data_IF_033046463027
#
_entry.id   IF_033046463027
#
_cell.length_a   1.000
_cell.length_b   1.000
_cell.length_c   1.000
_cell.angle_alpha   90.00
_cell.angle_beta   90.00
_cell.angle_gamma   90.00
#
_symmetry.space_group_name_H-M   'P 1'
#
loop_
_entity.id
_entity.type
_entity.pdbx_description
1 polymer ?
#
# COMPACT_ATOMS: atom_id res chain seq x y z
N UNK A 1 -9.44 13.72 3.23
CA UNK A 1 -9.70 14.74 1.83
C UNK A 1 -8.79 15.79 2.19
N UNK A 2 -8.67 17.43 1.37
CA UNK A 2 -8.41 17.81 1.62
C UNK A 2 -8.28 19.28 2.70
N UNK A 3 -8.71 19.15 3.58
CA UNK A 3 -8.86 19.60 4.78
C UNK A 3 -8.69 19.02 6.11
N UNK A 4 -8.75 19.87 7.47
CA UNK A 4 -8.39 19.73 8.99
C UNK A 4 -9.16 18.42 9.46
N UNK A 5 -10.39 18.74 8.94
CA UNK A 5 -11.50 17.35 9.12
C UNK A 5 -11.02 16.24 8.52
N UNK A 6 -10.70 15.95 7.58
CA UNK A 6 -10.12 14.88 6.40
C UNK A 6 -8.88 14.58 7.41
N UNK A 7 -8.65 15.17 7.62
CA UNK A 7 -6.86 15.01 8.56
C UNK A 7 -7.05 14.22 9.93
N UNK A 8 -8.07 14.60 10.42
CA UNK A 8 -8.66 14.08 11.57
C UNK A 8 -9.12 12.52 11.24
N UNK A 9 -10.05 12.88 10.79
CA UNK A 9 -10.71 11.06 10.25
C UNK A 9 -9.79 10.39 10.05
N UNK A 10 -8.49 11.04 8.78
CA UNK A 10 -7.48 9.21 8.89
C UNK A 10 -6.82 9.13 9.93
N UNK A 11 -6.35 10.02 10.42
CA UNK A 11 -5.52 10.15 12.25
C UNK A 11 -6.28 8.75 13.35
N UNK A 12 -7.83 9.58 13.35
CA UNK A 12 -8.80 8.68 14.14
C UNK A 12 -8.89 7.20 13.52
N UNK A 13 -9.07 6.92 12.25
CA UNK A 13 -9.33 5.94 11.65
C UNK A 13 -7.86 5.17 11.69
N UNK A 14 -6.94 5.24 11.59
CA UNK A 14 -5.78 4.84 11.49
C UNK A 14 -5.42 4.10 12.87
N UNK A 15 -5.89 5.00 14.24
CA UNK A 15 -5.39 4.48 15.22
C UNK A 15 -6.14 3.83 15.58
N UNK A 16 -7.61 3.67 15.54
CA UNK A 16 -8.50 1.99 16.05
C UNK A 16 -7.80 1.14 15.07
N UNK A 17 -7.65 1.62 14.01
CA UNK A 17 -6.84 0.18 12.90
C UNK A 17 -5.66 -0.51 13.40
N UNK A 18 -5.30 0.92 14.02
CA UNK A 18 -3.49 0.41 14.95
C UNK A 18 -3.73 -0.89 15.85
N UNK A 19 -5.04 -0.24 16.82
CA UNK A 19 -5.36 -0.84 17.91
C UNK A 19 -5.78 -2.02 18.07
N UNK A 20 -6.53 -2.59 17.21
CA UNK A 20 -6.88 -3.79 16.44
C UNK A 20 -5.89 -4.67 15.56
N UNK A 21 -4.66 -4.20 15.33
CA UNK A 21 -3.38 -4.83 14.93
C UNK A 21 -3.33 -4.71 13.43
N UNK A 22 -4.30 -3.91 13.09
CA UNK A 22 -3.61 -3.15 11.60
C UNK A 22 -2.72 -3.05 11.28
N UNK A 23 -2.11 -3.49 10.14
CA UNK A 23 -1.42 -2.83 9.13
C UNK A 23 -1.78 -1.64 8.16
N UNK A 24 -1.13 -0.51 8.31
CA UNK A 24 -1.99 0.78 7.59
C UNK A 24 -1.40 1.53 6.47
N UNK A 25 -1.97 1.23 5.03
CA UNK A 25 -1.51 2.55 4.54
C UNK A 25 -1.96 3.60 4.03
N UNK A 26 -1.55 4.86 3.53
CA UNK A 26 -2.28 5.76 3.72
C UNK A 26 -1.95 6.96 2.68
N UNK A 27 -2.78 7.23 1.71
CA UNK A 27 -3.01 8.08 0.71
C UNK A 27 -2.75 9.51 1.38
N UNK A 28 -1.63 10.74 0.79
CA UNK A 28 -1.42 11.86 1.48
C UNK A 28 -1.39 12.71 0.22
N UNK A 29 -1.10 12.41 -1.48
CA UNK A 29 -1.20 13.30 -2.66
C UNK A 29 -2.55 13.86 -2.62
N UNK A 30 -3.67 13.73 -1.92
CA UNK A 30 -4.37 14.94 -2.07
C UNK A 30 -4.33 16.32 -1.28
N UNK A 31 -3.44 15.77 -0.54
CA UNK A 31 -3.02 17.42 0.42
C UNK A 31 -2.40 18.59 0.23
N UNK A 32 -2.99 19.21 0.12
CA UNK A 32 -1.75 20.93 -0.54
C UNK A 32 -0.54 20.85 0.04
N UNK A 33 0.20 21.69 -0.65
CA UNK A 33 1.47 21.59 -0.59
C UNK A 33 2.14 22.68 0.95
N UNK A 34 3.09 22.86 1.36
CA UNK A 34 3.66 23.67 1.93
C UNK A 34 3.45 25.64 1.33
N UNK A 35 2.91 26.16 1.86
CA UNK A 35 2.99 27.58 1.29
C UNK A 35 1.61 28.10 0.43
N UNK A 36 0.91 27.10 0.48
CA UNK A 36 -0.66 27.06 -0.39
C UNK A 36 -1.53 27.83 0.55
N UNK A 37 -2.34 28.09 0.39
CA UNK A 37 -3.37 29.33 0.96
C UNK A 37 -4.43 28.24 1.44
N UNK A 38 -4.35 28.61 2.77
CA UNK A 38 -5.49 28.04 3.58
C UNK A 38 -6.50 29.76 4.41
N UNK A 39 -8.16 29.27 4.01
CA UNK A 39 -8.93 30.03 3.96
C UNK A 39 -8.43 31.92 3.59
N UNK A 40 -8.72 32.73 3.97
CA UNK A 40 -8.59 33.84 3.78
C UNK A 40 -6.89 34.50 3.71
N UNK A 41 -6.10 33.85 4.79
CA UNK A 41 -4.89 34.90 5.29
C UNK A 41 -3.95 33.78 5.71
N UNK A 42 -4.21 32.29 5.70
CA UNK A 42 -3.40 31.47 6.16
C UNK A 42 -2.41 30.61 5.14
N UNK A 43 -1.59 30.23 5.29
CA UNK A 43 -1.34 29.39 4.38
C UNK A 43 -0.45 28.11 4.95
N UNK A 44 -0.41 27.13 4.28
CA UNK A 44 -0.26 25.81 4.94
C UNK A 44 1.15 25.47 5.35
N UNK A 45 1.72 24.59 6.54
CA UNK A 45 2.90 24.37 6.68
C UNK A 45 2.93 23.05 6.10
N UNK A 46 2.44 22.55 4.58
CA UNK A 46 2.79 20.82 4.16
C UNK A 46 2.46 19.86 4.81
N UNK A 47 2.69 18.92 3.92
CA UNK A 47 2.28 17.31 4.82
C UNK A 47 3.02 16.76 5.53
N UNK A 48 4.23 17.48 5.82
CA UNK A 48 5.21 16.29 6.54
C UNK A 48 5.03 16.75 7.80
N UNK A 49 4.51 17.66 8.43
CA UNK A 49 4.28 18.29 10.31
C UNK A 49 2.86 17.03 10.57
N UNK A 50 1.77 17.13 9.36
CA UNK A 50 0.88 16.05 9.67
C UNK A 50 1.21 14.59 9.66
N UNK A 51 1.95 13.97 8.87
CA UNK A 51 2.80 12.57 8.67
C UNK A 51 3.39 12.37 9.81
N UNK A 52 3.89 13.66 10.74
CA UNK A 52 4.90 13.93 11.59
C UNK A 52 3.94 13.46 12.73
N UNK A 53 2.95 14.04 12.71
CA UNK A 53 1.84 13.29 13.83
C UNK A 53 1.22 11.92 13.79
N UNK A 54 1.19 11.85 12.87
CA UNK A 54 0.99 10.06 12.00
C UNK A 54 1.83 9.11 12.93
N UNK A 55 2.92 9.86 12.70
CA UNK A 55 4.18 9.00 13.30
C UNK A 55 4.67 8.60 14.87
N UNK A 56 4.78 9.52 15.52
CA UNK A 56 3.77 9.61 17.13
C UNK A 56 2.56 9.03 17.58
N UNK A 57 1.69 9.15 16.54
CA UNK A 57 0.37 8.36 16.90
C UNK A 57 0.56 6.64 16.88
N UNK A 58 1.19 6.56 15.76
CA UNK A 58 1.31 5.34 15.46
C UNK A 58 2.39 4.40 16.06
N UNK A 59 3.64 5.29 16.55
CA UNK A 59 4.38 4.75 18.00
C UNK A 59 3.29 4.73 19.23
N UNK A 60 3.01 5.31 19.54
CA UNK A 60 2.02 5.06 20.99
C UNK A 60 0.95 4.38 20.82
N UNK A 61 0.55 3.62 19.82
CA UNK A 61 -0.89 2.33 19.92
C UNK A 61 0.45 1.14 19.96
N UNK A 62 0.10 0.16 21.37
CA UNK A 62 0.40 -0.89 21.16
C UNK A 62 -0.78 -1.67 21.56
N UNK A 63 -1.14 -3.22 20.74
CA UNK A 63 -2.07 -3.86 21.07
C UNK A 63 -1.12 -4.87 22.14
N UNK A 64 -1.18 -4.72 23.41
CA UNK A 64 -1.16 -5.86 24.25
C UNK A 64 0.81 -5.89 24.57
N UNK A 65 1.45 -4.92 23.97
CA UNK A 65 3.03 -5.97 23.93
C UNK A 65 3.22 -6.05 22.82
N UNK A 66 2.05 -7.18 22.27
CA UNK A 66 2.55 -8.11 21.26
C UNK A 66 2.50 -7.62 20.04
N UNK A 67 1.91 -6.67 19.64
CA UNK A 67 1.84 -6.00 18.09
C UNK A 67 1.84 -4.36 18.67
N UNK A 68 2.85 -3.30 17.57
CA UNK A 68 3.26 -2.43 17.59
C UNK A 68 2.40 -1.76 17.05
N UNK A 69 1.66 -0.80 16.57
CA UNK A 69 1.26 0.36 15.61
C UNK A 69 2.28 0.34 14.42
N UNK A 70 1.58 0.19 12.79
CA UNK A 70 2.17 0.30 11.99
C UNK A 70 2.01 0.54 10.45
N UNK A 71 2.76 1.60 10.14
CA UNK A 71 2.12 2.40 8.88
C UNK A 71 2.90 2.71 7.86
N UNK A 72 2.53 2.73 6.86
CA UNK A 72 3.14 3.36 5.48
C UNK A 72 1.90 5.07 5.51
N UNK A 73 2.82 5.83 4.09
CA UNK A 73 2.22 6.63 3.77
C UNK A 73 2.67 7.03 2.63
N UNK A 74 2.10 7.36 1.56
CA UNK A 74 2.12 7.25 -0.36
C UNK A 74 1.79 8.66 -0.50
N UNK A 75 2.44 8.89 -1.50
CA UNK A 75 2.71 10.27 -1.67
C UNK A 75 3.03 9.96 -3.51
N UNK A 76 2.47 10.71 -4.46
CA UNK A 76 3.05 10.82 -6.29
C UNK A 76 4.07 11.52 -5.80
N UNK A 77 4.59 11.51 -7.10
CA UNK A 77 6.18 11.31 -7.84
C UNK A 77 6.15 13.10 -8.27
N UNK A 78 4.71 13.30 -8.42
CA UNK A 78 4.72 15.40 -9.20
C UNK A 78 4.13 15.85 -7.94
N UNK A 79 4.30 15.21 -6.18
CA UNK A 79 3.65 16.21 -5.50
C UNK A 79 4.96 17.33 -4.98
N UNK A 80 4.51 18.38 -4.51
CA UNK A 80 5.61 19.67 -4.91
C UNK A 80 6.46 18.83 -3.30
N UNK A 81 6.23 18.45 -2.26
CA UNK A 81 7.15 17.90 -1.07
C UNK A 81 7.78 16.72 -1.53
N UNK A 82 7.82 16.32 -2.55
CA UNK A 82 8.25 14.78 -2.93
C UNK A 82 9.58 15.18 -2.35
N UNK A 83 10.49 15.69 -2.47
CA UNK A 83 11.66 15.59 -2.66
C UNK A 83 12.28 15.69 -0.68
N UNK A 84 11.15 16.25 -0.20
CA UNK A 84 11.22 15.97 1.43
C UNK A 84 10.64 14.89 2.24
N UNK A 85 9.74 14.21 1.16
CA UNK A 85 8.91 12.79 1.67
C UNK A 85 10.33 11.85 1.34
N UNK A 86 10.46 11.97 0.48
CA UNK A 86 11.74 11.32 -0.29
C UNK A 86 13.18 10.95 1.37
N UNK A 87 13.29 12.34 1.75
CA UNK A 87 14.22 11.95 2.69
C UNK A 87 13.81 11.71 4.55
N UNK A 88 12.67 12.08 4.43
CA UNK A 88 12.26 12.36 5.77
C UNK A 88 12.16 10.99 7.07
N UNK A 89 12.70 9.99 6.12
CA UNK A 89 13.36 8.53 7.27
C UNK A 89 14.74 8.61 7.70
N UNK A 90 15.72 9.73 6.60
CA UNK A 90 16.92 9.87 6.99
C UNK A 90 17.18 10.35 8.29
N UNK A 91 17.66 9.97 9.56
CA UNK A 91 17.86 9.80 11.15
C UNK A 91 18.93 11.36 10.72
N UNK A 92 19.84 11.33 9.94
CA UNK A 92 20.32 12.84 10.35
C UNK A 92 20.35 13.93 9.29
N UNK A 93 20.45 15.60 9.69
CA UNK A 93 20.77 16.69 8.91
C UNK A 93 19.26 17.23 9.13
N UNK A 94 19.27 18.26 9.14
CA UNK A 94 17.59 19.10 8.88
C UNK A 94 16.97 19.39 10.09
N UNK A 95 15.94 19.66 10.20
CA UNK A 95 14.82 19.84 11.39
C UNK A 95 14.13 18.51 11.61
N UNK A 96 14.09 18.18 12.99
CA UNK A 96 14.25 17.13 13.60
C UNK A 96 12.17 16.43 13.26
N UNK A 97 11.60 18.26 13.36
CA UNK A 97 10.31 18.15 13.49
C UNK A 97 9.89 17.75 11.99
N UNK A 98 10.60 17.22 10.84
CA UNK A 98 10.16 17.52 9.78
C UNK A 98 10.78 15.83 9.37
N UNK A 99 10.97 15.04 10.15
CA UNK A 99 11.49 14.14 10.05
C UNK A 99 10.73 12.64 10.45
N UNK A 100 10.10 11.35 9.86
CA UNK A 100 9.51 10.67 10.54
C UNK A 100 10.08 9.01 10.62
N UNK A 101 10.55 9.10 11.89
CA UNK A 101 11.64 7.83 11.83
C UNK A 101 10.82 6.11 11.68
N UNK A 102 9.85 6.27 12.37
CA UNK A 102 9.03 4.97 12.44
C UNK A 102 7.66 4.79 11.97
N UNK A 103 7.86 5.58 10.65
CA UNK A 103 6.55 5.35 9.79
C UNK A 103 7.39 4.76 8.61
N UNK A 104 7.18 3.64 8.08
CA UNK A 104 7.16 3.20 6.23
C UNK A 104 6.78 4.55 5.30
N UNK A 105 6.81 4.62 4.07
CA UNK A 105 6.74 5.65 3.08
C UNK A 105 7.18 4.88 1.39
N UNK A 106 6.00 5.55 0.80
CA UNK A 106 6.13 4.78 -0.22
C UNK A 106 6.21 5.77 -1.58
N UNK A 107 6.37 5.91 -2.68
CA UNK A 107 6.38 6.73 -3.55
C UNK A 107 5.83 6.01 -4.92
N UNK A 108 4.56 6.78 -5.57
CA UNK A 108 4.10 6.15 -6.60
C UNK A 108 4.54 7.24 -7.94
N UNK A 109 4.57 6.39 -8.83
CA UNK A 109 5.90 6.48 -9.88
C UNK A 109 5.16 6.45 -10.96
N UNK A 110 4.83 7.40 -12.06
CA UNK A 110 3.77 7.12 -13.53
C UNK A 110 4.92 6.94 -14.36
N UNK A 111 4.22 6.29 -15.62
CA UNK A 111 4.78 6.17 -16.58
C UNK A 111 5.42 6.73 -16.83
N UNK A 112 4.57 8.13 -17.22
CA UNK A 112 5.29 9.63 -17.59
C UNK A 112 6.55 9.78 -17.02
N UNK A 113 6.58 9.79 -15.48
CA UNK A 113 7.75 10.39 -14.76
C UNK A 113 8.91 9.42 -15.53
N UNK A 114 8.65 8.01 -15.53
CA UNK A 114 9.56 7.32 -15.98
C UNK A 114 10.52 7.14 -17.42
N UNK A 115 8.84 7.92 -18.28
CA UNK A 115 9.64 8.50 -19.18
C UNK A 115 10.10 9.67 -19.61
N UNK A 116 10.62 10.54 -18.70
CA UNK A 116 11.04 12.02 -18.64
C UNK A 116 12.32 11.88 -17.54
N UNK A 117 12.77 10.20 -17.03
CA UNK A 117 13.71 9.92 -16.59
C UNK A 117 14.55 9.48 -17.41
N UNK A 118 14.11 8.80 -18.53
CA UNK A 118 14.83 8.12 -19.70
C UNK A 118 15.25 8.95 -20.76
N UNK A 119 14.46 10.10 -21.28
CA UNK A 119 14.91 11.16 -21.98
C UNK A 119 15.29 12.39 -21.62
N UNK A 120 15.79 12.18 -19.78
CA UNK A 120 16.50 13.22 -19.56
C UNK A 120 15.65 14.41 -19.47
N UNK A 121 14.84 14.90 -19.20
CA UNK A 121 13.58 15.63 -18.92
C UNK A 121 13.85 16.78 -17.66
N UNK A 122 12.68 17.90 -17.81
CA UNK A 122 12.33 18.29 -16.72
C UNK A 122 11.21 18.04 -15.74
N UNK A 123 10.65 17.81 -14.87
CA UNK A 123 9.70 17.04 -14.50
C UNK A 123 8.77 18.16 -13.76
N UNK A 124 7.67 18.38 -13.55
CA UNK A 124 6.64 19.44 -13.33
C UNK A 124 5.70 18.76 -11.82
N UNK A 125 6.22 19.54 -10.51
CA UNK A 125 5.45 19.37 -9.25
C UNK A 125 4.15 20.30 -9.30
N UNK A 126 3.45 19.80 -9.00
CA UNK A 126 1.71 20.39 -9.30
C UNK A 126 1.01 20.00 -8.31
N UNK A 127 0.48 21.14 -7.77
CA UNK A 127 -0.70 21.47 -6.44
C UNK A 127 -1.54 19.98 -6.78
N UNK A 128 -1.96 19.51 -5.34
CA UNK A 128 -2.82 18.71 -5.71
C UNK A 128 -4.27 19.31 -5.79
N UNK A 129 -4.87 20.35 -5.33
CA UNK A 129 -5.69 21.26 -5.59
C UNK A 129 -6.59 21.49 -6.76
N UNK A 130 -5.14 22.09 -8.07
CA UNK A 130 -5.98 23.03 -9.24
C UNK A 130 -4.63 22.17 -10.10
N UNK A 131 -3.69 21.41 -9.66
CA UNK A 131 -2.90 21.06 -10.38
C UNK A 131 -2.06 22.12 -11.47
N UNK A 132 -1.46 23.54 -10.40
CA UNK A 132 -0.78 24.19 -11.24
C UNK A 132 0.42 23.91 -10.77
N UNK A 133 1.44 24.23 -11.97
CA UNK A 133 3.30 23.82 -11.57
C UNK A 133 3.34 24.54 -10.15
N UNK A 134 3.77 24.39 -9.45
CA UNK A 134 4.72 24.70 -8.24
C UNK A 134 6.16 25.33 -8.87
N UNK A 135 6.80 24.01 -8.99
CA UNK A 135 8.42 23.73 -9.65
C UNK A 135 8.40 22.99 -10.16
N UNK A 136 9.39 23.01 -10.81
CA UNK A 136 10.15 22.19 -11.96
C UNK A 136 11.77 21.33 -11.17
N UNK A 137 11.67 20.03 -11.56
CA UNK A 137 12.81 19.45 -11.12
C UNK A 137 13.63 18.50 -12.32
N UNK A 138 14.92 18.14 -12.13
CA UNK A 138 14.96 17.06 -13.21
C UNK A 138 14.68 15.53 -12.75
N UNK A 139 13.84 15.13 -13.68
CA UNK A 139 13.34 13.80 -13.47
C UNK A 139 14.35 12.62 -13.11
N UNK A 140 15.65 12.59 -13.81
CA UNK A 140 16.73 12.00 -13.88
C UNK A 140 17.43 12.20 -12.19
N UNK A 141 17.15 13.64 -12.04
CA UNK A 141 17.88 13.44 -10.70
C UNK A 141 17.12 13.30 -9.51
N UNK A 142 15.50 13.83 -9.66
CA UNK A 142 14.81 13.00 -8.72
C UNK A 142 14.81 11.54 -8.21
N UNK A 143 15.09 10.94 -9.12
CA UNK A 143 15.02 9.09 -9.53
C UNK A 143 16.30 9.05 -8.78
N UNK A 144 17.10 9.35 -8.94
CA UNK A 144 18.82 9.33 -8.41
C UNK A 144 18.72 9.10 -6.92
N UNK A 145 18.00 10.24 -6.35
CA UNK A 145 17.92 10.80 -5.44
C UNK A 145 16.90 9.67 -4.44
N UNK A 146 15.58 9.46 -5.12
CA UNK A 146 15.25 8.27 -4.64
C UNK A 146 15.52 7.46 -4.72
N UNK A 147 16.40 6.91 -5.52
CA UNK A 147 16.93 5.43 -5.25
C UNK A 147 18.19 5.41 -3.81
N UNK A 148 19.11 6.59 -4.13
CA UNK A 148 19.87 6.78 -3.23
C UNK A 148 19.63 6.39 -1.75
N UNK A 149 18.22 7.38 -1.38
CA UNK A 149 17.37 7.08 -0.33
C UNK A 149 17.11 5.74 0.24
N UNK A 150 16.46 5.21 -0.69
CA UNK A 150 16.66 3.23 -0.48
C UNK A 150 17.58 2.80 -0.52
N UNK A 151 18.94 2.81 -1.05
CA UNK A 151 20.22 2.57 -0.52
C UNK A 151 20.49 2.97 0.76
N UNK A 152 20.70 3.84 1.16
CA UNK A 152 20.78 4.26 2.69
C UNK A 152 19.87 3.68 3.57
N UNK A 153 18.86 3.77 3.49
CA UNK A 153 17.60 3.72 4.37
C UNK A 153 16.89 2.33 4.41
N UNK A 154 16.54 1.89 2.81
CA UNK A 154 15.79 0.68 2.50
C UNK A 154 14.67 0.67 1.92
N UNK A 155 14.43 2.49 2.12
CA UNK A 155 12.82 2.96 1.90
C UNK A 155 13.16 4.32 1.46
N UNK A 156 12.25 5.36 0.68
CA UNK A 156 10.64 4.60 0.18
C UNK A 156 10.37 3.21 -1.15
N UNK A 157 9.27 2.85 -0.70
CA UNK A 157 8.80 2.02 -1.43
C UNK A 157 8.76 2.84 -2.88
N UNK A 158 8.97 1.79 -4.02
CA UNK A 158 8.31 2.37 -5.19
C UNK A 158 6.81 1.69 -5.50
N UNK A 159 5.89 2.25 -6.36
CA UNK A 159 5.01 1.62 -7.09
C UNK A 159 4.80 2.12 -8.29
N UNK A 160 4.70 1.38 -9.64
CA UNK A 160 4.32 1.53 -10.54
C UNK A 160 3.14 2.09 -10.55
N UNK A 161 2.25 2.94 -9.98
CA UNK A 161 1.04 3.22 -10.35
C UNK A 161 0.31 3.19 -11.76
N UNK A 162 0.50 3.35 -12.60
CA UNK A 162 -0.32 3.03 -14.23
C UNK A 162 -0.11 1.69 -14.74
N UNK A 163 0.94 1.02 -13.80
CA UNK A 163 0.90 -0.44 -13.61
C UNK A 163 -0.36 -1.17 -13.32
N UNK A 164 -0.20 -0.85 -12.22
CA UNK A 164 -1.35 -0.69 -10.99
C UNK A 164 -2.83 -1.26 -11.73
N UNK A 165 -2.62 0.15 -11.96
CA UNK A 165 -4.13 0.36 -12.45
C UNK A 165 -4.24 -0.24 -14.04
N UNK A 166 -3.32 -0.52 -14.65
CA UNK A 166 -3.63 -1.57 -15.94
C UNK A 166 -4.08 -2.87 -15.79
N UNK A 167 -3.45 -3.48 -14.72
CA UNK A 167 -3.34 -4.58 -14.21
C UNK A 167 -4.67 -5.05 -12.43
N UNK A 168 -5.48 -3.64 -12.58
CA UNK A 168 -6.86 -4.28 -11.77
C UNK A 168 -8.05 -5.12 -12.32
N UNK A 169 -8.73 -5.70 -11.50
CA UNK A 169 -9.72 -6.84 -12.01
C UNK A 169 -10.50 -5.87 -12.87
N UNK A 170 -11.20 -6.64 -13.95
CA UNK A 170 -12.00 -5.93 -14.96
C UNK A 170 -13.31 -5.11 -14.08
N UNK A 171 -14.03 -5.72 -13.16
CA UNK A 171 -15.20 -5.31 -12.46
C UNK A 171 -14.95 -3.87 -11.50
N UNK A 172 -13.62 -3.50 -10.87
CA UNK A 172 -12.85 -2.40 -10.69
C UNK A 172 -12.52 -1.53 -12.13
N UNK A 173 -12.42 -1.60 -13.01
CA UNK A 173 -12.69 -1.05 -14.09
C UNK A 173 -14.13 -0.32 -14.51
N UNK A 174 -14.87 -1.70 -14.32
CA UNK A 174 -16.32 -1.22 -14.78
C UNK A 174 -16.56 -0.06 -13.59
N UNK A 175 -17.05 -0.45 -12.55
CA UNK A 175 -16.92 0.52 -11.40
C UNK A 175 -16.71 1.74 -11.52
N UNK A 176 -15.53 2.09 -12.53
CA UNK A 176 -14.59 2.93 -12.32
C UNK A 176 -13.79 3.37 -11.25
N UNK A 177 -13.62 2.49 -10.46
CA UNK A 177 -12.15 2.47 -9.30
C UNK A 177 -10.75 2.53 -9.71
N UNK A 178 -10.02 3.35 -8.85
CA UNK A 178 -8.96 3.26 -9.35
C UNK A 178 -8.27 3.13 -7.90
N UNK A 179 -6.97 2.98 -8.00
CA UNK A 179 -5.19 2.85 -6.61
C UNK A 179 -4.95 3.37 -7.14
N UNK A 180 -4.85 4.01 -5.38
CA UNK A 180 -3.86 5.37 -5.55
C UNK A 180 -3.13 4.92 -4.38
N UNK A 181 -3.08 4.32 -3.29
CA UNK A 181 -2.30 3.88 -2.45
C UNK A 181 -2.03 2.25 -1.93
N UNK A 182 -1.07 1.83 -1.30
CA UNK A 182 -1.45 0.14 -1.05
C UNK A 182 -1.45 0.36 0.72
N UNK A 183 -1.40 -0.88 1.23
CA UNK A 183 -1.15 -1.13 2.94
C UNK A 183 0.48 -1.26 3.07
N UNK A 184 0.86 -1.48 4.59
CA UNK A 184 1.93 -1.68 4.83
C UNK A 184 3.16 -1.89 3.92
N UNK A 185 2.69 -3.34 3.75
CA UNK A 185 4.06 -4.24 2.96
C UNK A 185 3.48 -3.68 1.59
N UNK A 186 2.84 -3.01 0.75
CA UNK A 186 3.07 -2.97 -0.58
C UNK A 186 2.60 -3.78 -1.19
N UNK A 187 1.62 -5.12 -1.08
CA UNK A 187 1.26 -5.91 -1.66
C UNK A 187 -0.17 -6.01 -2.19
N UNK A 188 -0.67 -5.02 -1.51
CA UNK A 188 -2.43 -4.56 -1.66
C UNK A 188 -2.43 -3.50 -2.09
N UNK A 189 -3.09 -3.57 -3.78
CA UNK A 189 -4.20 -2.94 -4.24
C UNK A 189 -5.11 -2.82 -4.87
N UNK A 190 -5.70 -2.68 -3.69
CA UNK A 190 -7.09 -2.17 -3.73
C UNK A 190 -7.68 -0.85 -3.43
N UNK A 191 -9.21 -0.35 -4.31
CA UNK A 191 -9.17 0.77 -4.31
C UNK A 191 -9.89 1.49 -3.24
N UNK A 192 -9.07 2.60 -3.26
CA UNK A 192 -9.85 3.46 -1.52
C UNK A 192 -10.17 4.74 -2.11
N UNK A 193 -10.92 5.45 -0.98
CA UNK A 193 -11.26 7.05 -1.19
C UNK A 193 -12.82 6.88 -2.07
N UNK A 194 -13.34 8.07 -2.47
CA UNK A 194 -14.74 8.47 -2.85
C UNK A 194 -14.89 7.71 -4.11
N UNK A 195 -16.33 6.36 -4.00
CA UNK A 195 -16.82 6.06 -4.89
C UNK A 195 -17.83 6.36 -5.77
N UNK A 196 -18.12 5.57 -6.51
CA UNK A 196 -19.16 6.21 -7.38
C UNK A 196 -20.53 6.64 -6.64
N UNK A 197 -20.82 5.87 -5.81
CA UNK A 197 -21.89 6.18 -4.60
C UNK A 197 -21.92 7.00 -3.66
N UNK A 198 -20.71 8.00 -3.88
CA UNK A 198 -20.31 9.03 -2.88
C UNK A 198 -19.73 8.33 -1.46
N UNK A 199 -19.52 7.18 -1.66
CA UNK A 199 -18.99 6.59 -0.09
C UNK A 199 -17.45 5.83 -0.47
N UNK A 200 -17.24 6.97 0.88
CA UNK A 200 -15.60 6.62 1.49
C UNK A 200 -15.52 4.96 1.29
N UNK A 201 -14.13 4.41 0.80
CA UNK A 201 -13.90 3.12 0.83
C UNK A 201 -12.21 3.36 1.48
N UNK A 202 -12.31 2.17 2.45
CA UNK A 202 -11.19 1.86 3.43
C UNK A 202 -10.52 0.19 2.72
N UNK A 203 -9.75 0.21 2.48
CA UNK A 203 -9.42 -1.40 1.63
C UNK A 203 -9.27 -2.12 2.72
N UNK A 204 -9.70 -3.51 2.81
CA UNK A 204 -9.48 -4.71 3.98
C UNK A 204 -9.24 -5.84 3.01
N UNK A 205 -7.88 -6.50 3.24
CA UNK A 205 -7.46 -8.01 2.77
C UNK A 205 -7.33 -8.83 3.61
N UNK A 206 -8.24 -9.83 3.85
CA UNK A 206 -7.62 -11.18 4.98
C UNK A 206 -6.46 -11.41 4.54
N UNK A 207 -5.47 -11.85 4.70
CA UNK A 207 -4.13 -13.01 3.84
C UNK A 207 -4.13 -14.27 4.65
N UNK A 208 -3.87 -15.21 4.58
CA UNK A 208 -2.95 -16.41 4.21
C UNK A 208 -1.79 -16.80 3.83
N UNK A 209 -0.89 -17.77 4.09
CA UNK A 209 -0.12 -18.50 3.21
C UNK A 209 -0.47 -19.56 3.05
N UNK A 210 -0.21 -20.23 2.20
CA UNK A 210 0.28 -21.92 1.66
C UNK A 210 1.66 -22.76 2.56
N UNK A 211 1.97 -23.14 3.17
CA UNK A 211 3.59 -23.68 3.61
C UNK A 211 3.89 -24.61 2.22
N UNK A 212 4.78 -24.39 1.37
CA UNK A 212 5.03 -25.20 0.47
C UNK A 212 6.37 -26.25 0.56
N UNK A 213 6.74 -25.83 2.11
CA UNK A 213 7.31 -27.35 2.60
C UNK A 213 6.88 -28.39 2.74
N UNK A 214 5.60 -28.52 2.99
CA UNK A 214 4.73 -29.28 3.13
C UNK A 214 3.91 -29.40 2.13
N UNK A 215 4.32 -28.95 0.91
CA UNK A 215 3.01 -29.42 -0.32
C UNK A 215 3.03 -30.77 -0.76
N UNK A 216 4.01 -31.67 -0.95
CA UNK A 216 3.70 -32.95 -1.02
C UNK A 216 2.56 -34.06 -0.15
N UNK A 217 2.48 -33.33 0.90
CA UNK A 217 1.34 -33.44 1.89
C UNK A 217 -0.27 -33.27 1.55
N UNK A 218 -0.07 -32.03 0.90
CA UNK A 218 -1.33 -31.43 0.84
C UNK A 218 -2.05 -31.31 -0.43
N UNK A 219 -1.22 -31.41 -1.86
CA UNK A 219 -1.04 -31.18 -3.20
C UNK A 219 -1.89 -31.82 -3.71
N UNK A 220 -2.12 -33.19 -3.21
CA UNK A 220 -3.28 -34.13 -4.15
C UNK A 220 -4.61 -34.21 -3.08
N UNK A 221 -4.87 -33.14 -2.13
CA UNK A 221 -6.13 -32.81 -1.48
C UNK A 221 -6.81 -31.84 -2.52
N UNK A 222 -8.13 -32.27 -3.10
CA UNK A 222 -8.64 -31.89 -3.85
C UNK A 222 -9.48 -30.12 -3.50
N UNK A 223 -9.65 -30.28 -2.13
CA UNK A 223 -9.81 -29.48 -1.33
C UNK A 223 -9.76 -28.30 -0.42
N UNK A 224 -8.35 -28.60 -0.16
CA UNK A 224 -7.73 -28.50 0.69
C UNK A 224 -7.24 -26.55 0.47
N UNK A 225 -7.23 -26.38 -1.16
CA UNK A 225 -6.78 -24.84 -1.22
C UNK A 225 -8.80 -24.16 -1.29
N UNK A 226 -9.43 -24.82 -1.62
CA UNK A 226 -11.08 -24.39 -1.73
C UNK A 226 -11.03 -24.11 0.06
N UNK A 227 -11.03 -24.90 0.73
CA UNK A 227 -11.27 -24.66 2.08
C UNK A 227 -10.64 -23.59 2.90
N UNK A 228 -9.18 -23.29 2.50
CA UNK A 228 -7.99 -22.22 3.05
C UNK A 228 -9.35 -20.81 2.25
N UNK A 229 -9.80 -21.02 1.04
CA UNK A 229 -10.38 -19.96 0.58
C UNK A 229 -11.37 -19.19 0.81
N UNK A 230 -12.21 -20.38 1.38
CA UNK A 230 -13.31 -20.42 2.33
C UNK A 230 -13.21 -20.04 3.76
N UNK A 231 -12.36 -19.98 4.10
CA UNK A 231 -11.81 -19.90 5.29
C UNK A 231 -11.77 -18.19 5.55
N UNK A 232 -10.25 -17.65 4.63
CA UNK A 232 -10.19 -16.36 4.26
C UNK A 232 -12.01 -15.98 4.30
N UNK A 233 -13.05 -16.54 3.24
CA UNK A 233 -13.82 -15.31 3.07
C UNK A 233 -14.80 -14.96 4.23
N UNK A 234 -14.72 -16.11 4.99
CA UNK A 234 -15.57 -16.39 6.12
C UNK A 234 -14.95 -15.38 7.52
N UNK A 235 -13.45 -15.61 7.74
CA UNK A 235 -13.16 -14.43 8.41
C UNK A 235 -13.55 -12.97 8.14
N UNK A 236 -13.38 -12.82 6.77
CA UNK A 236 -13.94 -11.29 5.97
C UNK A 236 -15.47 -11.42 6.49
N UNK A 237 -15.97 -12.16 6.43
CA UNK A 237 -17.75 -11.96 6.79
C UNK A 237 -17.68 -11.57 8.54
N UNK A 238 -16.83 -12.34 9.41
CA UNK A 238 -17.01 -12.14 10.80
C UNK A 238 -16.65 -11.12 11.05
N UNK A 239 -15.68 -10.40 10.32
CA UNK A 239 -15.46 -8.78 10.28
C UNK A 239 -16.39 -7.96 10.40
N UNK A 240 -17.03 -8.14 8.87
CA UNK A 240 -18.10 -7.69 8.58
C UNK A 240 -19.13 -7.15 9.12
N UNK A 241 -19.52 -8.06 9.88
CA UNK A 241 -20.46 -8.63 11.53
C UNK A 241 -20.33 -8.10 12.00
N UNK A 242 -18.65 -8.23 12.69
CA UNK A 242 -18.65 -7.57 14.19
C UNK A 242 -17.62 -6.42 14.16
N UNK A 243 -17.53 -5.54 13.02
CA UNK A 243 -16.59 -4.38 12.99
C UNK A 243 -17.57 -3.03 13.98
N UNK A 244 -17.11 -2.93 14.66
CA UNK A 244 -17.45 -1.47 15.05
C UNK A 244 -18.10 -0.08 14.17
N UNK A 245 -19.07 0.41 14.44
CA UNK A 245 -19.35 1.82 13.86
C UNK A 245 -18.26 2.40 12.99
N UNK A 246 -17.09 2.56 14.04
CA UNK A 246 -16.19 3.20 13.79
C UNK A 246 -15.41 2.97 12.28
N UNK A 247 -15.35 1.72 11.69
CA UNK A 247 -14.87 0.89 10.73
C UNK A 247 -15.91 0.91 9.22
N UNK A 248 -16.85 1.75 9.18
CA UNK A 248 -18.12 2.16 8.67
C UNK A 248 -17.41 1.66 7.11
N UNK A 249 -16.21 2.37 6.79
CA UNK A 249 -15.63 2.63 5.45
C UNK A 249 -15.11 1.13 5.07
N UNK A 250 -14.20 0.71 6.34
CA UNK A 250 -13.99 -0.75 6.46
C UNK A 250 -14.88 -1.70 5.78
N UNK A 251 -15.74 -1.72 6.48
CA UNK A 251 -16.63 -2.91 6.02
C UNK A 251 -17.26 -2.81 4.96
N UNK A 252 -17.83 -1.33 4.33
CA UNK A 252 -18.32 -0.97 3.33
C UNK A 252 -17.27 -1.40 2.04
N UNK A 253 -15.96 -1.89 2.46
CA UNK A 253 -15.02 -1.60 1.57
C UNK A 253 -15.06 -3.51 1.16
N UNK A 254 -15.33 -4.00 2.48
CA UNK A 254 -15.16 -5.62 2.50
C UNK A 254 -16.37 -6.24 2.28
N UNK A 255 -17.35 -5.70 2.22
CA UNK A 255 -18.79 -6.36 1.59
C UNK A 255 -18.74 -6.25 0.64
N UNK A 256 -18.38 -4.99 -0.43
CA UNK A 256 -18.48 -4.75 -1.67
C UNK A 256 -17.06 -5.47 -2.85
N UNK A 257 -16.09 -5.59 -1.58
CA UNK A 257 -14.66 -6.20 -2.66
C UNK A 257 -14.73 -7.63 -2.69
N UNK A 258 -14.66 -8.21 -0.92
CA UNK A 258 -14.80 -9.46 -0.87
C UNK A 258 -13.07 -9.92 -1.22
N UNK A 259 -12.39 -8.98 -1.02
CA UNK A 259 -11.02 -9.48 -1.46
C UNK A 259 -10.32 -9.92 -0.57
N UNK A 260 -9.55 -11.08 -0.80
CA UNK A 260 -8.74 -12.15 -0.11
C UNK A 260 -7.28 -12.47 -0.82
N UNK A 261 -6.68 -12.22 -0.07
CA UNK A 261 -5.02 -13.00 -0.02
C UNK A 261 -4.58 -13.92 0.40
N UNK A 262 -4.09 -14.63 -0.66
CA UNK A 262 -3.48 -16.01 -0.42
C UNK A 262 -2.13 -16.58 -1.02
N UNK A 263 -1.13 -16.35 -0.27
CA UNK A 263 0.08 -15.95 -0.75
C UNK A 263 0.81 -17.77 -0.16
N UNK A 264 2.22 -17.75 -0.37
CA UNK A 264 3.16 -19.01 -0.25
C UNK A 264 3.86 -18.36 1.06
N UNK A 265 4.77 -19.26 1.77
CA UNK A 265 6.17 -19.38 2.24
C UNK A 265 6.98 -20.90 2.11
N UNK A 266 7.99 -21.11 2.26
CA UNK A 266 8.59 -22.33 2.56
C UNK A 266 9.02 -23.13 1.00
N UNK A 267 8.99 -21.60 -0.01
CA UNK A 267 9.10 -22.36 -1.32
C UNK A 267 10.81 -22.57 -1.61
N UNK A 268 11.34 -21.90 -0.78
CA UNK A 268 13.18 -22.13 -0.86
C UNK A 268 13.14 -23.57 -0.11
N UNK A 269 12.70 -23.71 1.30
CA UNK A 269 12.66 -24.86 1.75
C UNK A 269 12.75 -26.02 1.22
N UNK A 270 11.42 -26.35 0.64
CA UNK A 270 10.82 -27.15 -0.22
C UNK A 270 11.80 -27.30 -1.39
N UNK A 271 12.66 -26.59 -2.22
CA UNK A 271 13.62 -26.97 -3.17
C UNK A 271 14.97 -27.60 -2.52
N UNK A 272 15.57 -26.82 -1.18
CA UNK A 272 16.14 -27.54 -0.60
C UNK A 272 15.73 -29.56 -0.43
N UNK A 273 15.30 -29.40 -0.24
CA UNK A 273 14.08 -30.92 0.04
C UNK A 273 14.38 -31.59 -0.97
N UNK A 274 14.12 -31.07 -1.97
CA UNK A 274 14.56 -31.67 -3.60
C UNK A 274 15.66 -31.59 -4.52
N UNK A 275 16.51 -31.37 -3.35
CA UNK A 275 17.99 -30.73 -3.93
C UNK A 275 18.06 -30.03 -5.74
N UNK A 276 16.92 -29.09 -5.00
CA UNK A 276 16.88 -28.14 -6.70
C UNK A 276 17.66 -27.05 -6.55
N UNK A 277 18.96 -26.50 -6.74
CA UNK A 277 19.49 -25.16 -6.65
C UNK A 277 18.22 -24.12 -7.27
N UNK A 278 18.34 -23.53 -6.49
CA UNK A 278 17.24 -21.77 -7.02
C UNK A 278 17.32 -21.25 -7.95
N UNK A 279 18.75 -21.18 -8.51
CA UNK A 279 19.11 -20.70 -9.76
C UNK A 279 18.92 -21.86 -11.01
N UNK A 280 18.48 -22.93 -10.83
CA UNK A 280 18.03 -23.77 -11.89
C UNK A 280 17.23 -23.90 -12.67
N UNK A 281 17.30 -24.69 -13.49
CA UNK A 281 16.47 -24.74 -14.71
C UNK A 281 14.94 -25.01 -14.14
N UNK A 282 15.19 -26.42 -13.48
CA UNK A 282 14.16 -27.48 -12.53
C UNK A 282 13.57 -26.30 -11.45
N UNK A 283 14.20 -25.20 -10.83
CA UNK A 283 13.48 -24.30 -9.96
C UNK A 283 12.48 -23.64 -10.91
N UNK A 284 12.79 -23.24 -12.20
CA UNK A 284 11.87 -22.45 -12.89
C UNK A 284 10.65 -23.27 -12.95
N UNK A 285 10.92 -24.65 -13.49
CA UNK A 285 9.93 -25.37 -13.77
C UNK A 285 8.58 -26.15 -12.72
N UNK A 286 9.39 -26.48 -11.63
CA UNK A 286 8.67 -26.76 -10.34
C UNK A 286 8.19 -25.40 -9.97
N UNK A 287 8.23 -23.69 -10.04
CA UNK A 287 7.45 -22.94 -9.57
C UNK A 287 6.48 -22.70 -10.39
N UNK A 288 6.65 -22.49 -11.73
CA UNK A 288 5.44 -22.87 -12.46
C UNK A 288 3.81 -23.85 -12.49
N UNK A 289 4.89 -24.99 -12.49
CA UNK A 289 3.97 -26.13 -11.92
C UNK A 289 2.87 -25.98 -10.42
N UNK A 290 3.92 -25.52 -9.85
CA UNK A 290 3.18 -24.72 -8.35
C UNK A 290 2.63 -24.06 -8.27
N UNK A 291 2.42 -22.94 -8.82
CA UNK A 291 2.06 -21.87 -8.71
C UNK A 291 0.62 -22.04 -10.10
N UNK A 292 0.55 -22.30 -10.93
CA UNK A 292 -0.50 -22.61 -12.06
C UNK A 292 -1.56 -23.84 -11.37
N UNK A 293 -1.10 -25.07 -10.61
CA UNK A 293 -2.13 -25.21 -9.57
C UNK A 293 -2.96 -24.56 -8.70
N UNK A 294 -2.13 -23.94 -8.10
CA UNK A 294 -2.87 -23.17 -6.97
C UNK A 294 -3.39 -22.35 -7.60
N UNK A 295 -2.94 -21.19 -8.28
CA UNK A 295 -3.76 -20.33 -9.54
C UNK A 295 -5.64 -21.30 -10.03
N UNK A 296 -4.88 -22.10 -10.77
CA UNK A 296 -6.34 -22.23 -10.93
C UNK A 296 -7.22 -22.79 -9.83
N UNK A 297 -7.18 -23.72 -8.87
CA UNK A 297 -7.95 -23.82 -7.35
C UNK A 297 -8.27 -22.96 -7.11
N UNK A 298 -7.26 -21.65 -6.96
CA UNK A 298 -7.85 -20.66 -6.15
C UNK A 298 -9.36 -19.85 -7.26
N UNK A 299 -9.05 -19.56 -8.98
CA UNK A 299 -9.84 -19.18 -9.84
C UNK A 299 -10.85 -19.40 -9.79
N UNK A 300 -10.88 -21.32 -9.37
CA UNK A 300 -12.17 -22.27 -9.18
C UNK A 300 -13.07 -22.06 -8.17
N UNK A 301 -12.42 -21.54 -6.55
CA UNK A 301 -13.32 -21.43 -5.75
C UNK A 301 -13.44 -20.47 -5.23
N UNK A 302 -12.95 -19.13 -6.41
CA UNK A 302 -14.02 -17.75 -6.23
C UNK A 302 -14.72 -17.45 -6.81
N UNK A 303 -15.37 -18.64 -7.93
CA UNK A 303 -16.71 -19.00 -8.89
C UNK A 303 -17.58 -19.23 -8.01
N UNK A 304 -17.46 -20.59 -7.25
CA UNK A 304 -18.56 -21.07 -5.79
C UNK A 304 -18.71 -19.62 -4.89
#
# INVERSE_FOLDING_TARGET
GDSLDGILDLWSENVWLAAKGGGIGSYWGNLRSIGEKIGRVGKTSGIIPFIKVMDSLTMAISQGSLRRGSAACYLPIDHPEIEEFIEMRRPTGGDPNRRSLNLHHGVLVSDAFMRAVELDEQWALKSPKDKSVQSTVSARNLWIRLLTARIETGEPYIIFIDTVNRMIPQHHKLAGLTVKTSNLCSEITLPTGIDKEGKDRTAVCCLSSLNLEKYDEWKDDENFISDVMRFLDNVLTDFIEKAPESFSDATYSALKERSVGLGVMGLHSYFQQKMIPFESVMSKVWNKKIFEKIQKEVDKSSKD
#
